data_IF_988804271466
#
_entry.id   IF_988804271466
#
_cell.length_a   1.000
_cell.length_b   1.000
_cell.length_c   1.000
_cell.angle_alpha   90.00
_cell.angle_beta   90.00
_cell.angle_gamma   90.00
#
_symmetry.space_group_name_H-M   'P 1'
#
loop_
_entity.id
_entity.type
_entity.pdbx_description
1 polymer ?
#
# COMPACT_ATOMS: atom_id res chain seq x y z
N UNK A 1 -3.25 -16.14 -6.37
CA UNK A 1 -2.44 -14.99 -6.31
C UNK A 1 -4.07 -14.24 -5.72
N UNK A 2 -4.01 -13.06 -4.72
CA UNK A 2 -4.25 -12.11 -4.92
C UNK A 2 -4.15 -10.59 -5.13
N UNK A 3 -5.11 -9.51 -5.52
CA UNK A 3 -4.47 -7.72 -5.49
C UNK A 3 -5.32 -6.78 -5.05
N UNK A 4 -4.52 -6.05 -5.06
CA UNK A 4 -5.03 -5.02 -4.09
C UNK A 4 -4.81 -3.61 -4.65
N UNK A 5 -5.34 -2.42 -4.83
CA UNK A 5 -5.30 -1.17 -5.67
C UNK A 5 -4.40 -0.46 -4.57
N UNK A 6 -3.53 0.34 -5.17
CA UNK A 6 -3.23 1.82 -5.03
C UNK A 6 -3.83 2.35 -4.05
N UNK A 7 -5.23 2.77 -4.75
CA UNK A 7 -6.05 3.59 -3.64
C UNK A 7 -6.82 2.66 -2.45
N UNK A 8 -7.14 1.29 -2.45
CA UNK A 8 -6.87 0.31 -1.43
C UNK A 8 -6.05 0.37 -0.36
N UNK A 9 -4.70 0.80 -0.71
CA UNK A 9 -3.68 0.93 0.44
C UNK A 9 -3.33 2.55 0.71
N UNK A 10 -4.07 3.45 0.51
CA UNK A 10 -4.29 4.67 0.55
C UNK A 10 -3.54 5.94 -0.40
N UNK A 11 -3.49 4.93 -1.70
CA UNK A 11 -2.56 5.98 -2.40
C UNK A 11 -3.92 6.55 -3.46
N UNK A 12 -3.49 7.64 -4.57
CA UNK A 12 -4.56 7.97 -5.44
C UNK A 12 -4.86 7.35 -6.80
N UNK A 13 -4.33 6.20 -6.91
CA UNK A 13 -4.59 5.93 -7.75
C UNK A 13 -5.00 4.35 -7.99
N UNK A 14 -5.45 3.74 -8.99
CA UNK A 14 -6.35 2.51 -9.18
C UNK A 14 -5.40 1.47 -9.94
N UNK A 15 -4.17 1.71 -9.80
CA UNK A 15 -3.06 0.33 -10.30
C UNK A 15 -3.14 -0.86 -9.43
N UNK A 16 -3.31 -1.94 -9.93
CA UNK A 16 -3.52 -3.30 -9.23
C UNK A 16 -1.66 -3.96 -8.90
N UNK A 17 -1.69 -3.89 -7.46
CA UNK A 17 -0.74 -5.03 -6.90
C UNK A 17 -0.82 -6.14 -6.71
N UNK A 18 -0.06 -6.65 -7.04
CA UNK A 18 -0.32 -8.72 -7.47
C UNK A 18 0.63 -8.81 -5.99
N UNK A 19 -0.01 -9.88 -5.46
CA UNK A 19 1.10 -10.79 -4.22
C UNK A 19 0.36 -11.70 -3.91
N UNK A 20 1.15 -12.99 -3.56
CA UNK A 20 0.63 -14.26 -2.58
C UNK A 20 0.20 -13.85 -1.01
N UNK A 21 0.41 -12.98 -0.73
CA UNK A 21 0.70 -11.97 0.84
C UNK A 21 0.11 -10.60 1.06
N UNK A 22 -0.16 -10.26 2.11
CA UNK A 22 -0.46 -8.57 1.84
C UNK A 22 0.55 -7.54 2.10
N UNK A 23 1.77 -8.38 2.89
CA UNK A 23 3.40 -8.02 3.11
C UNK A 23 3.71 -7.61 1.18
N UNK A 24 3.47 -8.91 0.58
CA UNK A 24 3.95 -8.46 -0.65
C UNK A 24 3.10 -7.19 -1.30
N UNK A 25 2.28 -7.36 -1.47
CA UNK A 25 1.06 -6.19 -1.61
C UNK A 25 1.73 -4.70 -1.28
N UNK A 26 1.57 -4.88 0.11
CA UNK A 26 2.12 -3.49 0.81
C UNK A 26 3.50 -2.78 0.09
N UNK A 27 4.42 -4.23 0.41
CA UNK A 27 5.98 -3.63 -0.51
C UNK A 27 5.62 -3.15 -2.28
N UNK A 28 5.00 -3.53 -2.64
CA UNK A 28 4.85 -3.36 -4.04
C UNK A 28 3.99 -2.31 -4.11
N UNK A 29 3.57 -1.62 -3.23
CA UNK A 29 2.61 -0.03 -3.57
C UNK A 29 4.00 0.50 -2.83
N UNK A 30 4.83 0.38 -1.64
CA UNK A 30 5.83 1.43 -1.37
C UNK A 30 6.75 1.66 -2.44
N UNK A 31 7.35 0.29 -3.27
CA UNK A 31 8.21 0.57 -4.14
C UNK A 31 7.38 1.56 -5.34
N UNK A 32 6.00 1.14 -6.00
CA UNK A 32 5.34 2.17 -6.75
C UNK A 32 5.40 3.31 -6.36
N UNK A 33 4.97 3.90 -4.62
CA UNK A 33 5.21 5.17 -4.01
C UNK A 33 6.42 5.64 -4.47
N UNK A 34 7.59 5.50 -4.31
CA UNK A 34 8.76 5.86 -4.34
C UNK A 34 8.83 6.08 -5.70
N UNK A 35 8.57 5.13 -6.98
CA UNK A 35 9.14 5.06 -8.33
C UNK A 35 8.01 6.77 -8.82
N UNK A 36 7.02 6.87 -8.46
CA UNK A 36 6.08 7.86 -9.33
C UNK A 36 6.53 9.42 -8.87
N UNK A 37 6.65 8.93 -7.55
CA UNK A 37 6.85 10.27 -6.73
C UNK A 37 8.45 10.71 -7.03
N UNK A 38 9.42 9.63 -7.01
CA UNK A 38 10.25 10.53 -7.90
C UNK A 38 10.42 10.41 -9.71
N UNK A 39 9.62 10.56 -10.29
CA UNK A 39 9.48 10.53 -11.67
C UNK A 39 8.87 12.35 -11.88
N UNK A 40 8.22 12.54 -10.42
CA UNK A 40 7.99 13.97 -10.33
C UNK A 40 6.25 14.19 -9.76
N UNK A 41 5.68 13.17 -9.86
CA UNK A 41 4.44 12.73 -9.81
C UNK A 41 4.01 13.55 -7.91
N UNK A 42 3.01 14.77 -7.95
CA UNK A 42 3.14 15.35 -6.73
C UNK A 42 1.53 14.57 -5.93
N UNK A 43 0.81 13.98 -6.82
CA UNK A 43 -0.31 12.95 -6.24
C UNK A 43 -0.11 12.16 -5.28
N UNK A 44 0.73 11.33 -5.83
CA UNK A 44 1.36 10.11 -4.79
C UNK A 44 2.40 10.20 -3.64
N UNK A 45 2.89 11.86 -3.57
CA UNK A 45 3.74 12.36 -2.19
C UNK A 45 2.64 12.24 -0.92
N UNK A 46 1.83 12.47 -0.88
CA UNK A 46 1.12 12.42 0.35
C UNK A 46 1.09 10.79 0.96
N UNK A 47 0.74 10.20 0.28
CA UNK A 47 0.36 8.84 0.27
C UNK A 47 1.87 7.63 0.91
N UNK A 48 3.10 8.32 -0.15
CA UNK A 48 3.89 8.02 0.00
C UNK A 48 4.80 8.47 1.28
N UNK A 49 4.44 9.71 1.82
CA UNK A 49 4.50 10.34 3.43
C UNK A 49 3.85 9.60 4.48
N UNK A 50 3.15 9.41 4.16
CA UNK A 50 1.73 8.42 5.09
C UNK A 50 2.48 6.92 5.33
N UNK A 51 3.03 6.65 4.01
CA UNK A 51 3.37 5.15 4.25
C UNK A 51 5.17 5.27 5.07
N UNK A 52 5.77 5.68 5.03
CA UNK A 52 6.75 6.31 5.27
C UNK A 52 6.34 6.78 6.88
N UNK A 53 5.37 7.37 7.08
CA UNK A 53 5.13 7.95 8.53
C UNK A 53 4.39 6.44 9.56
N UNK A 54 3.94 5.24 8.47
CA UNK A 54 3.26 4.05 9.73
C UNK A 54 4.31 3.50 10.61
N UNK A 55 5.66 3.69 9.49
CA UNK A 55 6.91 2.86 10.19
C UNK A 55 7.37 3.16 11.20
N UNK A 56 7.42 4.82 11.27
CA UNK A 56 7.87 5.54 12.61
C UNK A 56 6.95 6.20 13.79
N UNK A 57 6.00 5.58 13.39
CA UNK A 57 5.06 5.53 14.38
C UNK A 57 4.10 4.43 14.57
N UNK A 58 4.75 3.21 15.81
CA UNK A 58 4.53 2.02 15.92
C UNK A 58 2.46 1.67 16.21
N UNK A 59 2.23 2.47 16.75
CA UNK A 59 0.73 1.89 17.22
C UNK A 59 -0.13 2.32 16.46
N UNK A 60 0.26 3.40 15.45
CA UNK A 60 -0.61 3.47 14.48
C UNK A 60 -0.71 2.36 12.95
N UNK A 61 0.43 2.37 13.09
CA UNK A 61 1.78 2.02 11.95
C UNK A 61 0.69 0.16 11.74
N UNK A 62 0.71 -0.20 13.20
CA UNK A 62 0.21 -1.90 13.27
C UNK A 62 -1.47 -1.65 13.03
N UNK A 63 -1.96 -0.81 13.69
CA UNK A 63 -3.86 -0.82 13.46
C UNK A 63 -4.15 -0.57 11.76
N UNK A 64 -3.15 0.31 10.98
CA UNK A 64 -3.21 -0.25 9.46
C UNK A 64 -2.66 -1.01 9.22
N UNK A 65 -1.91 -1.71 9.61
CA UNK A 65 -1.18 -2.84 8.87
C UNK A 65 -1.92 -3.94 8.87
N UNK A 66 -2.55 -4.63 10.06
CA UNK A 66 -3.46 -5.06 10.82
C UNK A 66 -4.73 -5.77 9.98
N UNK A 67 -5.67 -3.88 9.36
CA UNK A 67 -6.66 -3.48 8.61
C UNK A 67 -6.34 -4.32 7.52
N UNK A 68 -4.96 -3.49 6.84
CA UNK A 68 -4.58 -4.26 5.36
C UNK A 68 -4.64 -5.89 5.25
N UNK A 69 -3.79 -6.39 6.03
CA UNK A 69 -4.26 -7.90 6.36
C UNK A 69 -5.13 -8.34 6.34
N UNK A 70 -6.40 -7.87 6.83
CA UNK A 70 -7.23 -8.35 7.04
C UNK A 70 -8.30 -8.42 5.70
N UNK A 71 -8.52 -6.99 5.26
CA UNK A 71 -9.10 -7.00 4.04
C UNK A 71 -8.19 -7.57 2.85
N UNK A 72 -7.03 -8.28 2.75
CA UNK A 72 -6.12 -8.55 1.84
C UNK A 72 -6.63 -10.10 2.15
N UNK A 73 -7.24 -10.69 3.11
CA UNK A 73 -7.24 -11.92 3.22
C UNK A 73 -8.94 -12.22 2.97
N UNK A 74 -9.63 -11.35 2.90
CA UNK A 74 -11.06 -11.28 2.64
C UNK A 74 -11.48 -11.44 1.16
N UNK A 75 -10.41 -11.03 0.32
CA UNK A 75 -10.24 -11.01 -1.05
C UNK A 75 -10.46 -12.16 -1.67
N UNK A 76 -11.15 -12.53 -3.21
CA UNK A 76 -10.85 -14.17 -3.74
C UNK A 76 -9.16 -13.91 -3.80
N UNK A 77 -9.30 -15.39 -3.71
CA UNK A 77 -7.86 -15.95 -4.57
C UNK A 77 -8.05 -15.60 -5.98
N UNK A 78 -7.61 -15.49 -7.11
CA UNK A 78 -7.66 -15.71 -8.25
C UNK A 78 -6.17 -16.86 -8.57
#
# INVERSE_FOLDING_TARGET
MKSMTCKQLGGPCDLALRGETADEVIKAQDAHLNEIVAQGDSAHEPALKEMKGRWKHPISGMGWYRSTKKAFAALPSE
#
